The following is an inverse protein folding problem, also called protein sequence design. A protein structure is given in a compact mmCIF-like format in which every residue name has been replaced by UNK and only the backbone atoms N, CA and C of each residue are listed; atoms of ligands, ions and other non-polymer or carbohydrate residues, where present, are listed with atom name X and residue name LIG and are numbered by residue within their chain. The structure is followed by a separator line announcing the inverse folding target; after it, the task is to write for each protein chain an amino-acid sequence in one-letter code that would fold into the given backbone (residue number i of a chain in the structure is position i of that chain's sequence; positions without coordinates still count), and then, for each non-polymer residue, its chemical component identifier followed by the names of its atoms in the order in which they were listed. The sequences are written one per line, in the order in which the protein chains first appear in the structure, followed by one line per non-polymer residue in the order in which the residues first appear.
data_IF_712078407576
#
_entry.id   IF_712078407576
#
_cell.length_a   1.000
_cell.length_b   1.000
_cell.length_c   1.000
_cell.angle_alpha   90.00
_cell.angle_beta   90.00
_cell.angle_gamma   90.00
#
_symmetry.space_group_name_H-M   'P 1'
#
loop_
_entity.id
_entity.type
_entity.pdbx_description
1 polymer ?
#
# COMPACT_ATOMS: atom_id res chain seq x y z
N UNK A 1 -6.21 35.00 10.42
CA UNK A 1 -5.88 36.06 11.64
C UNK A 1 -6.72 35.11 13.21
N UNK A 2 -7.81 34.73 12.83
CA UNK A 2 -7.92 33.98 14.42
C UNK A 2 -7.48 32.23 14.81
N UNK A 3 -6.74 31.60 13.24
CA UNK A 3 -5.91 30.39 13.88
C UNK A 3 -4.51 30.49 14.04
N UNK A 4 -3.86 31.40 13.65
CA UNK A 4 -2.44 32.16 13.83
C UNK A 4 -2.73 32.83 15.02
N UNK A 5 -3.62 33.37 15.63
CA UNK A 5 -3.50 33.82 17.33
C UNK A 5 -3.73 33.02 18.38
N UNK A 6 -4.08 31.89 17.44
CA UNK A 6 -4.58 30.16 18.59
C UNK A 6 -3.16 29.94 18.53
N UNK A 7 -2.68 29.41 17.37
CA UNK A 7 -1.26 28.98 17.07
C UNK A 7 -0.36 29.40 17.96
N UNK A 8 -0.24 30.85 17.81
CA UNK A 8 0.92 31.75 18.68
C UNK A 8 0.15 31.57 20.00
N UNK A 9 -0.69 31.54 20.65
CA UNK A 9 -1.10 31.35 21.98
C UNK A 9 -0.60 30.12 22.48
N UNK A 10 -1.09 29.10 21.58
CA UNK A 10 -0.33 27.72 22.40
C UNK A 10 0.92 27.43 22.38
N UNK A 11 1.69 28.02 21.56
CA UNK A 11 3.03 27.86 21.76
C UNK A 11 3.83 28.57 22.59
N UNK A 12 3.03 29.46 23.12
CA UNK A 12 4.11 30.66 23.84
C UNK A 12 3.78 29.98 25.30
N UNK A 13 2.32 29.26 25.48
CA UNK A 13 1.94 28.59 26.61
C UNK A 13 2.75 26.95 26.71
N UNK A 14 3.33 26.52 25.53
CA UNK A 14 3.54 25.24 25.35
C UNK A 14 4.30 24.54 26.45
N UNK A 15 3.81 23.65 27.34
CA UNK A 15 4.67 22.17 27.90
C UNK A 15 4.58 20.87 27.91
N UNK A 16 5.85 20.48 27.95
CA UNK A 16 5.41 19.48 26.86
C UNK A 16 5.20 17.87 27.81
N UNK A 17 5.01 18.37 29.16
CA UNK A 17 4.41 17.54 30.40
C UNK A 17 3.25 17.34 29.95
N UNK A 18 2.79 18.98 30.30
CA UNK A 18 1.13 19.29 29.73
C UNK A 18 0.82 18.78 28.79
N UNK A 19 1.44 18.72 27.67
CA UNK A 19 0.74 18.11 26.17
C UNK A 19 0.63 16.49 26.36
N UNK A 20 2.03 16.13 26.70
CA UNK A 20 2.18 14.66 26.74
C UNK A 20 0.90 14.39 27.53
N UNK A 21 0.16 14.77 28.51
CA UNK A 21 -1.23 14.48 29.51
C UNK A 21 -2.20 14.51 29.10
N UNK A 22 -2.07 15.83 27.54
CA UNK A 22 -3.44 16.47 27.05
C UNK A 22 -3.77 15.47 25.94
N UNK A 23 -2.55 14.46 25.03
CA UNK A 23 -2.61 13.72 24.14
C UNK A 23 -3.37 12.59 24.37
N UNK A 24 -3.60 12.05 25.85
CA UNK A 24 -4.37 10.59 26.49
C UNK A 24 -6.18 11.06 26.06
N UNK A 25 -5.92 12.44 26.30
CA UNK A 25 -7.84 12.48 26.29
C UNK A 25 -8.24 12.72 24.58
N UNK A 26 -7.42 12.93 23.60
CA UNK A 26 -7.73 12.75 22.30
C UNK A 26 -7.45 11.43 21.81
N UNK A 27 -8.56 10.79 21.19
CA UNK A 27 -9.07 9.76 20.68
C UNK A 27 -8.54 9.62 19.14
N UNK A 28 -7.97 8.85 18.55
CA UNK A 28 -7.91 8.92 17.24
C UNK A 28 -8.56 7.84 16.42
N UNK A 29 -9.11 7.67 15.18
CA UNK A 29 -10.00 6.71 14.41
C UNK A 29 -11.28 7.17 15.01
N UNK A 30 -11.57 8.17 15.46
CA UNK A 30 -13.30 9.00 16.11
C UNK A 30 -14.15 8.79 15.02
N UNK A 31 -15.03 8.35 15.29
CA UNK A 31 -16.45 7.75 14.70
C UNK A 31 -16.18 6.37 13.58
N UNK A 32 -15.21 5.79 14.03
CA UNK A 32 -14.63 4.76 13.48
C UNK A 32 -14.89 3.51 14.26
N UNK A 33 -15.91 2.39 14.00
CA UNK A 33 -15.93 1.44 14.79
C UNK A 33 -15.03 0.46 15.09
N UNK A 34 -14.31 0.78 15.63
CA UNK A 34 -12.52 -0.15 16.24
C UNK A 34 -13.23 -0.68 17.26
N UNK A 35 -12.09 -1.82 17.73
CA UNK A 35 -12.61 -2.68 18.91
C UNK A 35 -12.20 -1.80 19.94
N UNK A 36 -10.82 -1.98 19.94
CA UNK A 36 -9.75 -0.81 20.57
C UNK A 36 -9.73 0.95 20.22
N UNK A 37 -9.49 1.40 21.17
CA UNK A 37 -9.38 2.96 20.88
C UNK A 37 -7.99 3.24 21.27
N UNK A 38 -7.84 3.83 20.12
CA UNK A 38 -5.87 4.49 20.10
C UNK A 38 -6.05 6.10 20.56
N UNK A 39 -5.84 6.13 21.83
CA UNK A 39 -5.15 7.82 21.73
C UNK A 39 -3.78 8.26 21.39
N UNK A 40 -3.84 9.75 21.12
CA UNK A 40 -2.69 10.32 21.07
C UNK A 40 -1.36 10.15 21.11
N UNK A 41 -1.16 9.87 22.43
CA UNK A 41 -0.18 9.55 23.40
C UNK A 41 0.31 7.95 23.32
N UNK A 42 -0.62 6.97 22.44
CA UNK A 42 -0.53 5.93 22.63
C UNK A 42 0.25 5.74 21.01
N UNK A 43 -0.68 6.53 19.85
CA UNK A 43 -0.01 6.51 18.80
C UNK A 43 1.52 6.97 18.86
N UNK A 44 1.60 8.26 19.45
CA UNK A 44 2.94 8.73 19.51
C UNK A 44 4.17 8.08 20.05
N UNK A 45 3.70 6.91 20.98
CA UNK A 45 4.35 5.74 21.44
C UNK A 45 4.82 5.01 20.67
N UNK A 46 3.91 4.30 19.50
CA UNK A 46 3.91 3.92 18.90
C UNK A 46 5.17 4.41 17.49
N UNK A 47 4.51 5.08 17.51
CA UNK A 47 5.66 6.08 16.30
C UNK A 47 7.45 6.24 16.63
N UNK A 48 7.65 6.47 17.89
CA UNK A 48 8.71 6.41 18.09
C UNK A 48 9.15 4.77 18.10
N UNK A 49 8.49 3.79 18.63
CA UNK A 49 9.09 2.55 18.48
C UNK A 49 9.64 2.08 17.31
N UNK A 50 8.12 2.43 16.75
CA UNK A 50 8.37 2.16 14.69
C UNK A 50 9.66 2.87 14.51
N UNK A 51 10.06 4.46 14.56
CA UNK A 51 10.75 5.01 14.20
C UNK A 51 12.01 4.51 14.68
N UNK A 52 12.53 3.58 15.33
CA UNK A 52 13.96 3.37 16.31
C UNK A 52 14.12 1.61 15.48
N UNK A 53 12.92 0.60 15.23
CA UNK A 53 13.35 0.18 14.34
C UNK A 53 13.13 0.10 12.92
N UNK A 54 12.69 1.10 12.16
CA UNK A 54 12.96 1.41 10.77
C UNK A 54 14.87 1.94 10.94
N UNK A 55 15.03 2.98 11.95
CA UNK A 55 16.50 3.15 11.98
C UNK A 55 17.55 2.12 11.98
N UNK A 56 16.97 1.33 12.86
CA UNK A 56 18.02 -0.08 13.05
C UNK A 56 18.03 -0.69 12.17
N UNK A 57 16.90 -1.21 11.24
CA UNK A 57 16.94 -1.70 9.82
C UNK A 57 18.10 -1.49 8.90
N UNK A 58 17.67 0.04 8.93
CA UNK A 58 18.32 0.82 7.92
C UNK A 58 19.86 1.00 7.90
N UNK A 59 20.80 0.65 9.42
CA UNK A 59 21.98 1.06 9.69
C UNK A 59 22.81 -0.11 9.74
N UNK A 60 21.51 -1.92 9.82
CA UNK A 60 22.58 -2.81 9.13
C UNK A 60 22.63 -2.87 8.06
N UNK A 61 22.06 -2.00 6.73
CA UNK A 61 22.97 -2.30 5.53
C UNK A 61 23.38 -0.77 5.52
N UNK A 62 23.32 0.13 5.77
CA UNK A 62 24.50 2.01 5.06
C UNK A 62 24.04 2.19 6.32
N UNK A 63 25.41 2.79 7.07
CA UNK A 63 25.48 4.00 8.05
C UNK A 63 24.72 5.11 7.36
N UNK A 64 23.66 5.96 7.85
CA UNK A 64 23.44 6.81 7.76
C UNK A 64 23.41 8.15 8.52
N UNK A 65 23.78 9.28 8.55
CA UNK A 65 23.76 9.88 9.04
C UNK A 65 22.28 10.48 10.05
N UNK A 66 21.97 10.11 10.74
CA UNK A 66 20.74 10.45 11.36
C UNK A 66 20.60 10.70 12.87
N UNK A 67 20.59 12.25 13.07
CA UNK A 67 20.51 12.83 14.52
C UNK A 67 18.85 12.14 15.16
N UNK A 68 19.01 11.26 15.76
CA UNK A 68 18.48 10.33 16.50
C UNK A 68 17.61 11.18 17.73
N UNK A 69 18.29 12.20 18.39
CA UNK A 69 17.84 13.42 19.91
C UNK A 69 16.86 13.95 18.63
N UNK A 70 16.93 14.59 17.67
CA UNK A 70 15.91 15.76 17.18
C UNK A 70 14.94 14.82 16.30
N UNK A 71 14.89 13.81 15.77
CA UNK A 71 14.58 13.46 14.88
C UNK A 71 13.13 12.42 16.17
N UNK A 72 13.67 12.05 17.64
CA UNK A 72 12.79 11.50 18.31
C UNK A 72 11.85 12.82 18.73
N UNK A 73 12.53 13.91 18.97
CA UNK A 73 11.70 15.13 19.28
C UNK A 73 10.59 15.30 18.46
N UNK A 74 10.94 15.23 17.27
CA UNK A 74 10.11 15.58 15.90
C UNK A 74 8.96 14.50 16.38
N UNK A 75 9.42 13.00 16.25
CA UNK A 75 8.27 12.06 16.79
C UNK A 75 7.32 12.44 17.87
N UNK A 76 8.08 12.66 18.81
CA UNK A 76 7.04 13.12 20.05
C UNK A 76 6.60 14.04 20.00
N UNK A 77 6.42 14.66 19.11
CA UNK A 77 5.29 16.17 18.76
C UNK A 77 4.75 16.44 17.29
N UNK A 78 5.01 15.46 16.85
CA UNK A 78 4.41 15.49 15.20
C UNK A 78 2.76 15.43 15.24
N UNK A 79 2.18 14.94 15.82
CA UNK A 79 0.67 15.38 16.04
C UNK A 79 0.24 16.34 17.04
N UNK A 80 1.22 16.58 18.01
CA UNK A 80 0.64 17.90 18.81
C UNK A 80 -0.30 18.87 18.32
N UNK A 81 -0.60 19.55 17.30
CA UNK A 81 -1.67 20.63 17.25
C UNK A 81 -2.96 19.69 16.63
N UNK A 82 -3.35 18.37 16.91
CA UNK A 82 -3.78 17.60 16.77
C UNK A 82 -5.35 18.06 18.12
N UNK A 83 -4.29 18.54 19.05
CA UNK A 83 -4.90 19.46 21.01
C UNK A 83 -5.77 20.79 20.19
N UNK A 84 -5.40 20.49 19.51
CA UNK A 84 -5.92 22.25 18.95
C UNK A 84 -6.74 22.13 17.84
N UNK A 85 -7.10 21.22 17.09
CA UNK A 85 -7.86 21.03 16.02
C UNK A 85 -8.99 19.76 15.78
N UNK A 86 -8.15 18.72 16.50
CA UNK A 86 -9.10 17.37 16.41
C UNK A 86 -8.13 16.81 15.18
N UNK A 87 -8.51 15.35 15.18
CA UNK A 87 -7.65 14.46 14.51
C UNK A 87 -8.53 14.68 13.38
N UNK A 88 -7.40 15.21 12.12
CA UNK A 88 -8.27 15.04 10.87
C UNK A 88 -7.94 14.07 9.82
N UNK A 89 -8.72 13.31 9.50
CA UNK A 89 -8.50 11.76 8.85
C UNK A 89 -8.14 12.51 7.48
N UNK A 90 -7.08 11.91 7.16
CA UNK A 90 -6.18 11.42 5.98
C UNK A 90 -6.81 12.04 4.66
N UNK A 91 -8.65 11.14 4.88
CA UNK A 91 -9.16 11.54 3.59
C UNK A 91 -9.56 13.03 3.55
N UNK A 92 -9.90 13.05 4.45
CA UNK A 92 -10.91 14.50 4.14
C UNK A 92 -9.52 15.48 4.29
N UNK A 93 -8.26 16.00 4.87
CA UNK A 93 -7.09 16.53 4.25
C UNK A 93 -6.99 16.39 2.64
N UNK A 94 -7.60 15.67 1.87
CA UNK A 94 -7.50 14.88 0.39
C UNK A 94 -8.56 15.47 0.02
N UNK A 95 -9.52 15.59 0.48
CA UNK A 95 -10.50 16.09 -0.41
C UNK A 95 -10.96 17.34 -0.43
N UNK A 96 -10.66 17.78 0.68
CA UNK A 96 -10.66 19.31 1.16
C UNK A 96 -9.83 20.60 0.08
N UNK A 97 -9.83 21.17 -0.78
CA UNK A 97 -8.61 21.64 -1.41
C UNK A 97 -7.26 22.82 -0.43
N UNK A 98 -7.00 22.57 -0.92
CA UNK A 98 -5.54 23.68 0.02
C UNK A 98 -5.51 23.01 1.08
N UNK A 99 -6.57 22.05 2.62
CA UNK A 99 -6.51 21.87 3.93
C UNK A 99 -5.42 21.10 3.99
N UNK A 100 -4.76 20.39 3.18
CA UNK A 100 -3.99 19.52 3.27
C UNK A 100 -2.10 20.30 3.54
N UNK A 101 -1.88 21.18 2.50
CA UNK A 101 -1.35 22.36 2.34
C UNK A 101 -1.05 23.23 3.59
N UNK A 102 -1.95 23.14 4.40
CA UNK A 102 -2.09 24.49 5.40
C UNK A 102 -2.02 23.51 6.53
N UNK A 103 -2.50 22.66 6.78
CA UNK A 103 -2.14 21.75 8.28
C UNK A 103 -0.77 21.46 8.37
N UNK A 104 -0.19 20.76 7.17
CA UNK A 104 1.28 20.27 7.05
C UNK A 104 2.43 21.76 7.32
N UNK A 105 1.83 22.41 6.64
CA UNK A 105 2.42 24.11 7.16
C UNK A 105 2.56 24.84 8.45
N UNK A 106 1.31 24.40 8.80
CA UNK A 106 0.95 24.77 10.43
C UNK A 106 1.73 23.45 11.19
N UNK A 107 1.58 22.54 10.76
CA UNK A 107 2.93 21.47 11.75
C UNK A 107 4.37 21.84 11.68
N UNK A 108 4.66 22.02 10.42
CA UNK A 108 6.02 22.56 10.40
C UNK A 108 6.48 23.36 10.86
N UNK A 109 5.60 24.71 10.95
CA UNK A 109 6.21 25.85 11.90
C UNK A 109 5.98 25.26 13.38
N UNK A 110 4.65 24.93 14.36
CA UNK A 110 4.92 24.23 15.21
C UNK A 110 6.43 23.61 15.64
N UNK A 111 6.58 22.72 14.81
CA UNK A 111 7.63 21.59 15.18
C UNK A 111 9.22 21.76 15.27
N UNK A 112 9.08 23.20 13.84
CA UNK A 112 10.59 23.94 14.25
C UNK A 112 10.06 24.90 15.36
N UNK A 113 9.18 25.15 15.86
CA UNK A 113 9.50 26.41 17.15
C UNK A 113 9.61 25.25 18.33
N UNK A 114 8.82 24.43 18.62
CA UNK A 114 9.15 23.16 20.06
C UNK A 114 10.39 22.42 19.33
N UNK A 115 11.34 22.43 18.67
CA UNK A 115 12.24 21.77 18.38
C UNK A 115 13.56 22.64 18.62
N UNK A 116 13.48 23.55 18.27
CA UNK A 116 14.31 24.90 18.77
C UNK A 116 14.82 24.85 17.86
N UNK A 117 13.98 25.38 16.53
CA UNK A 117 15.35 25.63 14.95
C UNK A 117 15.59 24.54 14.32
N UNK A 118 15.77 23.48 15.09
CA UNK A 118 16.82 22.13 14.28
C UNK A 118 15.43 21.72 13.15
N UNK A 119 15.95 21.71 12.06
CA UNK A 119 15.23 21.14 10.88
C UNK A 119 15.92 19.77 10.46
N UNK A 120 14.90 18.84 9.89
CA UNK A 120 14.85 17.18 9.90
C UNK A 120 15.64 17.61 8.19
N UNK A 121 16.88 16.58 8.21
CA UNK A 121 16.83 16.64 6.75
C UNK A 121 16.44 15.49 5.65
N UNK A 122 16.06 15.34 4.55
CA UNK A 122 15.04 15.00 3.77
C UNK A 122 15.18 13.31 4.33
N UNK A 123 15.74 12.41 4.80
CA UNK A 123 16.23 11.59 4.85
C UNK A 123 15.28 11.21 6.52
N UNK A 124 15.75 12.00 7.59
CA UNK A 124 14.79 12.14 8.92
C UNK A 124 13.56 12.66 8.52
N UNK A 125 12.56 13.03 7.61
CA UNK A 125 11.54 13.65 7.57
C UNK A 125 10.70 12.37 6.69
N UNK A 126 11.53 11.36 5.53
CA UNK A 126 11.33 10.15 5.28
C UNK A 126 11.01 8.86 6.08
N UNK A 127 11.79 8.90 7.16
CA UNK A 127 11.97 8.30 7.90
C UNK A 127 11.01 8.50 9.35
N UNK A 128 10.67 9.91 9.64
CA UNK A 128 9.41 10.14 10.34
C UNK A 128 7.93 9.68 9.63
N UNK A 129 7.92 9.94 8.52
CA UNK A 129 6.72 9.37 7.57
C UNK A 129 6.53 8.40 7.64
N UNK A 130 7.38 7.15 7.56
CA UNK A 130 7.41 6.06 7.40
C UNK A 130 7.21 5.73 9.12
N UNK A 131 7.70 5.76 9.81
CA UNK A 131 7.26 5.50 11.50
C UNK A 131 6.10 5.50 11.92
N UNK A 132 5.72 7.12 11.33
CA UNK A 132 3.89 7.06 11.46
C UNK A 132 2.88 6.49 10.73
N UNK A 133 3.10 6.12 9.69
CA UNK A 133 2.92 5.27 8.64
C UNK A 133 2.61 3.42 9.36
N UNK A 134 4.03 3.59 9.47
CA UNK A 134 4.33 2.07 10.25
C UNK A 134 3.08 1.53 11.27
N UNK A 135 3.30 2.92 12.27
CA UNK A 135 1.89 2.61 13.57
C UNK A 135 0.95 2.63 13.27
N UNK A 136 0.37 3.54 11.89
CA UNK A 136 -0.87 3.23 11.33
C UNK A 136 -1.32 2.36 11.21
N UNK A 137 -0.58 1.20 10.32
CA UNK A 137 -1.08 -0.07 9.65
C UNK A 137 -0.59 -0.51 10.95
N UNK A 138 0.11 -1.09 11.38
CA UNK A 138 0.41 -1.79 12.79
C UNK A 138 -0.78 -1.60 13.75
N UNK A 139 -1.02 -0.45 14.50
CA UNK A 139 -2.33 -0.64 14.83
C UNK A 139 -3.52 -0.74 14.59
N UNK A 140 -3.76 -1.01 13.44
CA UNK A 140 -4.94 -1.77 12.57
C UNK A 140 -4.76 -3.02 12.46
N UNK A 141 -3.31 -3.65 12.26
CA UNK A 141 -3.09 -5.32 11.73
C UNK A 141 -3.32 -5.68 13.10
N UNK A 142 -2.92 -5.39 14.27
CA UNK A 142 -3.75 -5.75 15.51
C UNK A 142 -5.05 -6.05 15.92
N UNK A 143 -5.84 -4.94 15.66
CA UNK A 143 -7.38 -4.85 15.32
C UNK A 143 -8.06 -5.76 14.42
N UNK A 144 -6.95 -5.97 13.29
CA UNK A 144 -7.51 -7.26 12.47
C UNK A 144 -7.32 -8.96 13.06
N UNK A 145 -6.93 -8.92 14.17
CA UNK A 145 -6.36 -10.04 15.34
C UNK A 145 -7.90 -10.45 15.26
N UNK A 146 -9.12 -9.74 15.81
CA UNK A 146 -10.63 -9.98 16.19
C UNK A 146 -11.59 -9.63 15.17
N UNK A 147 -12.77 -10.49 14.97
CA UNK A 147 -13.57 -10.16 14.37
C UNK A 147 -13.92 -8.66 14.30
N UNK A 148 -12.99 -8.14 12.64
CA UNK A 148 -12.87 -6.63 12.46
C UNK A 148 -14.25 -6.41 11.11
N UNK A 149 -14.48 -5.07 11.15
CA UNK A 149 -15.14 -4.65 10.25
C UNK A 149 -14.84 -4.31 8.92
N UNK A 150 -15.54 -4.19 7.91
CA UNK A 150 -14.89 -3.41 6.49
C UNK A 150 -14.72 -1.85 6.19
N UNK A 151 -14.34 -1.11 7.37
CA UNK A 151 -13.69 -0.16 7.59
C UNK A 151 -12.22 -0.57 8.23
N UNK A 152 -12.41 -1.00 9.14
CA UNK A 152 -10.53 -1.80 9.47
C UNK A 152 -9.76 -2.70 8.17
N UNK A 153 -10.18 -3.19 7.47
CA UNK A 153 -9.75 -3.93 6.66
C UNK A 153 -9.43 -2.87 5.21
N UNK A 154 -10.34 -1.98 5.51
CA UNK A 154 -9.77 -0.93 3.94
C UNK A 154 -8.86 0.32 4.55
N UNK A 155 -8.99 0.52 5.96
CA UNK A 155 -7.81 1.22 6.39
C UNK A 155 -6.88 0.69 6.59
N UNK A 156 -6.41 -0.78 7.00
CA UNK A 156 -4.65 -1.44 6.97
C UNK A 156 -4.72 -1.49 5.45
N UNK A 157 -5.17 -1.38 4.07
CA UNK A 157 -4.60 -1.77 2.85
C UNK A 157 -4.35 -0.47 2.50
N UNK A 158 -5.26 0.84 2.61
CA UNK A 158 -4.64 1.74 2.18
C UNK A 158 -3.41 2.47 2.90
N UNK A 159 -3.46 2.45 4.44
CA UNK A 159 -1.61 2.97 5.14
C UNK A 159 -1.28 1.28 4.61
N UNK A 160 -1.30 0.48 4.76
CA UNK A 160 0.00 -0.82 4.55
C UNK A 160 0.50 -0.36 2.78
N UNK A 161 -0.29 -0.40 1.85
CA UNK A 161 0.43 0.07 0.90
C UNK A 161 0.57 1.81 0.56
N UNK A 162 0.53 2.69 0.97
CA UNK A 162 1.21 4.03 1.30
C UNK A 162 2.71 3.78 1.77
N UNK A 163 2.64 2.79 2.98
CA UNK A 163 3.86 2.51 3.80
C UNK A 163 4.78 1.84 2.55
N UNK A 164 4.39 0.93 2.35
CA UNK A 164 5.25 -0.16 1.19
C UNK A 164 5.83 0.95 0.26
N UNK A 165 4.94 1.67 -0.67
CA UNK A 165 5.00 2.81 -1.11
C UNK A 165 6.54 3.41 -1.06
N UNK A 166 6.14 4.38 -0.09
CA UNK A 166 7.47 5.46 0.54
C UNK A 166 8.30 4.79 1.31
N UNK A 167 8.39 3.55 1.64
CA UNK A 167 9.21 2.57 1.99
C UNK A 167 10.29 2.32 0.74
N UNK A 168 9.77 1.86 -0.50
CA UNK A 168 10.21 1.65 -1.80
C UNK A 168 11.11 2.47 -2.13
N UNK A 169 10.48 4.37 -2.58
CA UNK A 169 11.32 5.11 -2.34
C UNK A 169 12.12 5.45 -1.60
N UNK A 170 12.05 5.16 -0.47
CA UNK A 170 13.21 6.11 0.76
C UNK A 170 14.82 4.85 -0.02
N UNK A 171 14.20 3.79 0.34
CA UNK A 171 14.96 1.93 -0.01
C UNK A 171 16.44 2.79 -1.43
N UNK A 172 15.03 3.30 -2.31
CA UNK A 172 16.08 3.49 -4.02
C UNK A 172 16.81 4.86 -3.29
N UNK A 173 16.04 5.95 -2.82
CA UNK A 173 16.97 7.29 -3.11
C UNK A 173 18.19 7.05 -2.12
N UNK A 174 18.26 6.17 -1.06
CA UNK A 174 19.46 5.72 -0.28
C UNK A 174 19.60 4.83 -0.47
N UNK A 175 19.85 4.26 -1.91
CA UNK A 175 20.81 3.10 -2.19
C UNK A 175 20.52 1.91 -1.28
N UNK A 176 19.53 1.65 -0.98
CA UNK A 176 19.81 0.72 0.28
C UNK A 176 19.17 -0.75 -0.78
N UNK A 177 19.29 -2.23 0.12
CA UNK A 177 18.60 -2.97 -0.85
C UNK A 177 17.27 -2.95 -0.76
N UNK A 178 15.93 -2.94 -1.51
CA UNK A 178 14.62 -3.36 -1.56
C UNK A 178 14.91 -5.39 -1.09
N UNK A 179 14.66 -5.19 -0.22
CA UNK A 179 15.20 -6.58 0.47
C UNK A 179 14.32 -7.75 0.61
N UNK A 180 12.96 -7.50 -0.28
CA UNK A 180 11.98 -8.68 -0.47
C UNK A 180 11.85 -8.77 -2.14
N UNK A 181 12.46 -7.62 -2.79
CA UNK A 181 12.69 -7.20 -4.24
C UNK A 181 13.86 -8.43 -4.96
N UNK A 182 15.03 -9.23 -4.23
CA UNK A 182 16.10 -9.41 -4.20
C UNK A 182 16.16 -11.21 -4.53
N UNK A 183 15.03 -11.66 -4.00
CA UNK A 183 14.61 -12.72 -4.21
C UNK A 183 13.97 -13.35 -5.78
N UNK A 184 14.67 -13.27 -6.90
CA UNK A 184 14.11 -13.56 -8.18
C UNK A 184 13.63 -15.02 -8.07
N UNK A 185 12.27 -14.76 -7.74
CA UNK A 185 11.23 -16.19 -8.18
C UNK A 185 11.38 -16.22 -9.84
N UNK A 186 11.35 -17.59 -9.94
CA UNK A 186 10.92 -17.91 -11.24
C UNK A 186 9.70 -17.44 -11.48
N UNK A 187 9.39 -16.61 -12.84
CA UNK A 187 8.33 -16.23 -12.96
C UNK A 187 6.96 -17.39 -13.56
N UNK A 188 7.12 -18.63 -13.73
CA UNK A 188 6.78 -19.61 -14.14
C UNK A 188 7.11 -20.70 -13.46
N UNK A 189 6.63 -21.34 -12.87
CA UNK A 189 6.49 -22.81 -12.15
C UNK A 189 5.67 -23.97 -12.67
N UNK A 190 6.18 -24.57 -12.68
CA UNK A 190 5.43 -26.39 -13.57
C UNK A 190 5.39 -27.25 -12.21
N UNK A 191 4.64 -27.50 -11.66
CA UNK A 191 3.97 -28.87 -10.54
C UNK A 191 4.87 -30.20 -10.74
N UNK A 192 4.21 -30.53 -12.35
CA UNK A 192 4.56 -31.67 -12.49
C UNK A 192 4.93 -31.27 -14.04
N UNK A 193 5.40 -32.85 -14.88
CA UNK A 193 5.66 -32.22 -16.20
C UNK A 193 4.03 -32.61 -17.35
N UNK A 194 3.29 -33.18 -16.88
CA UNK A 194 2.14 -33.44 -16.92
C UNK A 194 1.05 -32.41 -16.65
N UNK A 195 1.07 -31.17 -15.79
CA UNK A 195 0.19 -30.39 -15.64
C UNK A 195 -0.42 -29.55 -16.85
N UNK A 196 -1.27 -29.81 -16.85
CA UNK A 196 -2.29 -28.71 -18.24
C UNK A 196 -1.66 -27.07 -18.02
N UNK A 197 -1.44 -26.76 -16.60
CA UNK A 197 -1.03 -25.11 -17.06
C UNK A 197 0.43 -24.83 -16.04
N UNK A 198 0.56 -23.71 -15.97
CA UNK A 198 2.06 -22.91 -15.23
C UNK A 198 1.67 -22.21 -14.17
N UNK A 199 1.80 -22.15 -13.32
CA UNK A 199 1.73 -21.36 -11.82
C UNK A 199 2.35 -20.40 -12.11
N UNK A 200 1.73 -18.91 -11.79
CA UNK A 200 2.54 -18.06 -12.14
C UNK A 200 2.77 -17.43 -10.76
N UNK A 201 4.28 -17.28 -10.65
CA UNK A 201 4.74 -16.69 -9.09
C UNK A 201 4.67 -14.95 -9.28
N UNK A 202 3.87 -14.85 -8.23
CA UNK A 202 3.90 -13.79 -7.80
C UNK A 202 5.07 -12.86 -7.68
N UNK A 203 5.44 -11.66 -8.08
CA UNK A 203 6.68 -11.09 -7.64
C UNK A 203 6.30 -9.86 -6.58
N UNK A 204 5.18 -9.70 -5.98
CA UNK A 204 5.21 -8.83 -5.09
C UNK A 204 3.99 -9.26 -4.31
N UNK A 205 3.83 -8.87 -2.99
CA UNK A 205 2.41 -9.54 -2.16
C UNK A 205 0.95 -8.77 -3.27
N UNK A 206 0.28 -9.83 -2.93
CA UNK A 206 -1.33 -9.77 -2.95
C UNK A 206 -2.09 -9.58 -2.55
N UNK A 207 -3.24 -8.72 -1.96
CA UNK A 207 -4.05 -8.48 -1.61
C UNK A 207 -5.62 -8.56 -2.38
N UNK A 208 -6.33 -9.78 -2.08
CA UNK A 208 -7.94 -9.34 -2.76
C UNK A 208 -9.07 -9.55 -1.25
N UNK A 209 -9.37 -8.14 -1.48
CA UNK A 209 -10.81 -7.83 -0.45
C UNK A 209 -12.06 -8.82 -0.34
N UNK A 210 -12.69 -9.03 0.67
CA UNK A 210 -14.30 -9.77 0.16
C UNK A 210 -15.03 -8.91 -0.51
N UNK A 211 -15.54 -9.82 -1.80
CA UNK A 211 -17.03 -9.71 -2.53
C UNK A 211 -16.80 -8.08 -3.40
N UNK A 212 -14.88 -8.19 -3.64
CA UNK A 212 -14.42 -7.64 -4.68
C UNK A 212 -13.99 -7.94 -5.95
N UNK A 213 -13.93 -7.04 -7.12
CA UNK A 213 -12.97 -7.41 -7.75
C UNK A 213 -11.67 -6.49 -8.10
N UNK A 214 -10.54 -7.12 -8.77
CA UNK A 214 -9.56 -6.26 -8.94
C UNK A 214 -9.13 -6.61 -9.93
N UNK A 215 -8.42 -5.36 -10.82
CA UNK A 215 -7.27 -6.00 -12.05
C UNK A 215 -6.16 -6.05 -11.07
N UNK A 216 -4.90 -6.96 -11.54
CA UNK A 216 -4.52 -7.06 -10.96
C UNK A 216 -3.00 -7.60 -11.62
N UNK A 217 -1.79 -6.44 -11.56
CA UNK A 217 -1.21 -7.03 -12.90
C UNK A 217 0.28 -8.04 -12.02
N UNK A 218 0.11 -8.84 -13.22
CA UNK A 218 1.09 -9.91 -12.52
C UNK A 218 2.85 -9.63 -12.79
N UNK A 219 2.72 -8.37 -13.51
CA UNK A 219 4.14 -7.85 -13.60
C UNK A 219 5.06 -8.78 -14.01
N UNK A 220 4.33 -9.52 -15.50
CA UNK A 220 5.08 -10.65 -15.93
C UNK A 220 4.41 -10.24 -17.58
N UNK A 221 5.29 -10.54 -18.96
CA UNK A 221 4.90 -11.24 -20.32
C UNK A 221 4.90 -12.44 -20.50
N UNK A 222 3.90 -12.79 -21.57
CA UNK A 222 3.87 -13.90 -22.22
C UNK A 222 3.22 -13.91 -23.46
N UNK A 223 3.79 -14.21 -24.39
CA UNK A 223 3.28 -14.48 -26.03
C UNK A 223 2.98 -15.36 -26.50
N UNK A 224 1.66 -16.15 -26.57
CA UNK A 224 1.40 -17.16 -27.41
C UNK A 224 1.75 -16.95 -28.65
N UNK A 225 2.17 -18.12 -29.52
CA UNK A 225 3.06 -18.12 -30.30
C UNK A 225 1.52 -18.01 -31.53
N UNK A 226 1.87 -18.40 -32.80
CA UNK A 226 0.48 -18.32 -33.77
C UNK A 226 0.06 -19.40 -33.62
N UNK A 227 -1.37 -19.43 -33.82
CA UNK A 227 -2.20 -20.62 -33.91
C UNK A 227 -2.10 -21.03 -32.62
N UNK A 228 -2.19 -20.18 -31.77
CA UNK A 228 -2.35 -20.51 -29.80
C UNK A 228 -3.04 -19.46 -29.34
N UNK A 229 -3.65 -19.66 -28.18
CA UNK A 229 -3.83 -18.55 -27.62
C UNK A 229 -3.19 -18.95 -26.19
N UNK A 230 -3.62 -18.27 -24.97
CA UNK A 230 -3.19 -18.88 -23.36
C UNK A 230 -4.38 -17.72 -22.96
N UNK A 231 -4.36 -18.33 -21.71
CA UNK A 231 -5.96 -18.28 -20.86
C UNK A 231 -5.32 -18.17 -19.32
N UNK A 232 -5.78 -17.16 -18.37
CA UNK A 232 -5.87 -17.23 -16.78
C UNK A 232 -6.64 -18.19 -16.26
N UNK A 233 -6.36 -18.91 -15.32
CA UNK A 233 -7.35 -19.83 -14.45
C UNK A 233 -6.33 -19.55 -12.88
N UNK A 234 -8.03 -19.69 -12.00
CA UNK A 234 -7.11 -19.72 -10.38
C UNK A 234 -6.81 -21.11 -10.51
N UNK A 235 -5.36 -21.30 -9.34
CA UNK A 235 -5.23 -22.65 -9.23
C UNK A 235 -5.93 -23.09 -8.16
N UNK A 236 -7.01 -24.68 -7.92
CA UNK A 236 -7.78 -24.67 -7.53
C UNK A 236 -7.77 -24.79 -5.72
N UNK A 237 -6.33 -24.06 -4.94
CA UNK A 237 -6.26 -24.05 -3.43
C UNK A 237 -6.48 -22.04 -3.45
N UNK A 238 -6.92 -21.67 -4.73
CA UNK A 238 -7.44 -20.30 -4.73
C UNK A 238 -8.72 -20.36 -5.11
N UNK A 239 -9.33 -20.99 -5.92
CA UNK A 239 -10.72 -21.42 -5.59
C UNK A 239 -11.42 -21.78 -5.13
N UNK A 240 -11.02 -23.06 -4.39
CA UNK A 240 -11.24 -23.44 -2.82
C UNK A 240 -11.15 -22.00 -1.78
N UNK A 241 -10.71 -20.89 -1.77
CA UNK A 241 -10.67 -19.84 -0.67
C UNK A 241 -11.50 -19.04 -1.35
N UNK A 242 -12.56 -18.96 -2.20
CA UNK A 242 -13.28 -18.11 -2.99
C UNK A 242 -13.09 -17.00 -4.08
N UNK A 243 -11.47 -17.52 -4.33
CA UNK A 243 -10.60 -16.76 -5.22
C UNK A 243 -10.76 -16.69 -6.70
N UNK A 244 -11.56 -16.33 -7.84
CA UNK A 244 -11.94 -16.79 -8.74
C UNK A 244 -11.11 -15.84 -9.87
N UNK A 245 -11.03 -16.19 -11.03
CA UNK A 245 -9.76 -15.27 -12.17
C UNK A 245 -11.05 -15.32 -13.59
N UNK A 246 -11.20 -14.27 -14.02
CA UNK A 246 -11.98 -14.26 -15.31
C UNK A 246 -11.21 -14.94 -16.28
N UNK A 247 -11.85 -15.62 -17.18
CA UNK A 247 -10.99 -16.21 -17.71
C UNK A 247 -11.44 -14.95 -19.55
N UNK A 248 -10.16 -14.39 -19.58
CA UNK A 248 -9.70 -13.28 -20.57
C UNK A 248 -8.46 -14.13 -21.43
N UNK A 249 -8.87 -14.31 -23.09
CA UNK A 249 -8.29 -14.64 -23.76
C UNK A 249 -6.74 -13.97 -23.96
N UNK A 250 -6.01 -14.31 -23.92
CA UNK A 250 -4.51 -13.43 -24.55
C UNK A 250 -3.93 -14.22 -25.97
N UNK A 251 -4.26 -13.23 -26.76
CA UNK A 251 -4.34 -13.31 -27.69
C UNK A 251 -2.71 -13.67 -28.72
N UNK A 252 -2.69 -14.26 -29.53
CA UNK A 252 -1.17 -13.94 -30.47
C UNK A 252 -0.67 -12.74 -30.86
N UNK A 253 0.32 -12.81 -30.54
CA UNK A 253 1.56 -11.62 -30.25
C UNK A 253 1.58 -10.15 -29.26
N UNK A 254 0.44 -11.18 -28.47
CA UNK A 254 -0.13 -9.83 -27.31
C UNK A 254 1.62 -9.63 -26.65
N UNK A 255 2.05 -8.03 -26.57
CA UNK A 255 3.23 -7.46 -25.55
C UNK A 255 3.34 -6.90 -24.74
N UNK A 256 1.96 -6.88 -24.26
CA UNK A 256 1.56 -6.31 -22.63
C UNK A 256 1.69 -7.03 -21.72
N UNK A 257 1.94 -6.44 -20.36
CA UNK A 257 1.80 -6.99 -18.81
C UNK A 257 0.30 -8.07 -19.11
N UNK A 258 0.76 -8.66 -18.57
CA UNK A 258 -0.99 -9.80 -18.29
C UNK A 258 -1.54 -9.33 -16.83
N UNK A 259 -2.77 -9.14 -17.46
CA UNK A 259 -3.43 -8.30 -15.78
C UNK A 259 -4.58 -9.45 -15.59
N UNK A 260 -4.96 -10.09 -14.54
CA UNK A 260 -5.41 -10.69 -14.39
C UNK A 260 -6.77 -9.81 -13.22
N UNK A 261 -8.18 -10.63 -14.20
CA UNK A 261 -9.31 -9.67 -13.03
C UNK A 261 -9.60 -10.73 -12.27
N UNK A 262 -9.53 -10.32 -10.99
CA UNK A 262 -9.88 -11.10 -9.77
C UNK A 262 -10.67 -11.23 -9.05
N UNK A 263 -11.54 -12.01 -8.35
CA UNK A 263 -12.94 -11.89 -8.06
C UNK A 263 -12.91 -12.17 -6.85
N UNK A 264 -13.13 -11.87 -5.46
CA UNK A 264 -13.11 -12.48 -3.98
C UNK A 264 -14.27 -12.85 -4.26
N UNK A 265 -14.82 -13.79 -3.79
CA UNK A 265 -16.71 -13.50 -4.16
C UNK A 265 -16.74 -14.59 -1.92
N UNK A 266 -15.80 -14.74 -1.48
CA UNK A 266 -16.00 -14.89 -0.19
C UNK A 266 -15.88 -13.73 0.75
N UNK A 267 -16.34 -13.41 2.25
CA UNK A 267 -16.40 -12.59 2.75
C UNK A 267 -14.89 -12.40 3.62
N UNK A 268 -13.87 -13.30 3.20
CA UNK A 268 -12.38 -13.34 3.95
C UNK A 268 -11.81 -12.09 3.18
N UNK A 269 -11.11 -11.66 3.86
CA UNK A 269 -9.53 -10.80 2.92
C UNK A 269 -8.56 -12.41 2.71
N UNK A 270 -8.61 -12.28 1.17
CA UNK A 270 -7.46 -13.27 0.73
C UNK A 270 -5.92 -12.88 0.39
N UNK A 271 -5.24 -13.29 0.76
CA UNK A 271 -3.77 -12.76 0.69
C UNK A 271 -2.49 -13.90 0.18
N UNK A 272 -1.89 -13.69 -0.59
CA UNK A 272 -0.71 -13.96 -0.84
C UNK A 272 0.69 -13.70 -1.15
N UNK A 273 1.60 -14.43 -0.73
CA UNK A 273 2.78 -13.35 -0.36
C UNK A 273 3.63 -13.46 -1.58
N UNK A 274 4.59 -12.45 -2.25
CA UNK A 274 5.09 -12.85 -3.32
C UNK A 274 6.15 -14.12 -3.13
N UNK A 275 6.43 -14.83 -4.08
CA UNK A 275 7.00 -16.37 -3.99
C UNK A 275 5.59 -17.24 -4.37
N UNK A 276 4.55 -16.66 -3.97
CA UNK A 276 3.34 -17.60 -4.07
C UNK A 276 2.31 -17.32 -5.16
N UNK A 277 2.01 -18.40 -5.60
CA UNK A 277 0.99 -18.41 -6.96
C UNK A 277 -0.54 -18.61 -6.25
N UNK A 278 -1.55 -17.62 -6.95
CA UNK A 278 -3.12 -18.62 -6.86
C UNK A 278 -3.77 -17.95 -8.39
N UNK A 279 -2.75 -17.93 -9.35
CA UNK A 279 -3.61 -18.30 -10.76
C UNK A 279 -2.54 -19.28 -11.60
N UNK A 280 -2.68 -19.80 -12.89
CA UNK A 280 -1.80 -20.56 -13.55
C UNK A 280 -2.27 -19.55 -15.04
N UNK A 281 -1.04 -20.45 -16.22
CA UNK A 281 -1.33 -19.66 -17.59
C UNK A 281 -1.79 -21.32 -17.97
N UNK A 282 -2.93 -21.43 -19.07
CA UNK A 282 -3.18 -22.51 -19.46
C UNK A 282 -2.58 -21.65 -21.12
N UNK A 283 -1.92 -22.84 -22.06
CA UNK A 283 -1.65 -22.52 -23.52
C UNK A 283 -2.39 -23.83 -24.35
N UNK A 284 -3.31 -23.32 -25.46
CA UNK A 284 -3.82 -24.26 -25.94
C UNK A 284 -4.10 -23.61 -27.47
N UNK A 285 -4.10 -24.55 -28.25
CA UNK A 285 -3.87 -24.34 -29.78
C UNK A 285 -5.04 -24.11 -30.16
N UNK A 286 -5.36 -23.35 -31.24
CA UNK A 286 -6.90 -23.21 -31.51
C UNK A 286 -7.38 -23.58 -32.97
N UNK A 287 -8.06 -23.58 -33.36
CA UNK A 287 -8.62 -23.56 -34.89
C UNK A 287 -9.34 -21.85 -35.06
N UNK A 288 -8.51 -21.26 -35.98
CA UNK A 288 -8.94 -20.32 -36.76
C UNK A 288 -10.49 -20.83 -37.23
N UNK A 289 -11.95 -19.88 -37.30
CA UNK A 289 -12.84 -20.18 -37.91
C UNK A 289 -12.70 -19.01 -38.96
N UNK A 290 -12.30 -18.82 -39.97
CA UNK A 290 -11.95 -18.50 -41.29
C UNK A 290 -13.37 -18.41 -42.12
N UNK A 291 -14.36 -19.57 -42.27
CA UNK A 291 -15.67 -19.18 -43.28
C UNK A 291 -17.11 -17.97 -42.31
N UNK A 292 -17.07 -16.90 -42.91
CA UNK A 292 -17.96 -15.91 -42.79
C UNK A 292 -17.41 -15.35 -41.50
N UNK A 293 -16.27 -14.78 -41.35
CA UNK A 293 -15.70 -13.73 -40.50
C UNK A 293 -14.99 -12.31 -41.09
N UNK A 294 -15.82 -11.51 -40.88
CA UNK A 294 -15.56 -10.30 -41.00
C UNK A 294 -14.11 -9.80 -40.48
N UNK A 295 -13.24 -9.64 -40.38
CA UNK A 295 -12.13 -8.40 -39.90
C UNK A 295 -12.44 -7.35 -40.05
N UNK A 296 -12.81 -6.79 -38.42
CA UNK A 296 -13.34 -4.90 -38.77
C UNK A 296 -11.57 -3.96 -38.66
N UNK A 297 -10.93 -4.87 -38.49
CA UNK A 297 -9.14 -4.35 -38.26
C UNK A 297 -8.46 -4.83 -38.65
N UNK A 298 -7.25 -4.99 -39.81
CA UNK A 298 -6.21 -5.77 -40.40
C UNK A 298 -5.38 -5.82 -39.34
N UNK A 299 -4.69 -6.76 -39.09
CA UNK A 299 -3.26 -6.18 -38.58
C UNK A 299 -3.22 -7.16 -37.09
N UNK A 300 -1.70 -7.03 -36.64
CA UNK A 300 -1.88 -7.87 -35.08
C UNK A 300 -2.05 -6.62 -34.20
N UNK A 301 -2.97 -7.50 -33.07
CA UNK A 301 -2.59 -6.57 -31.63
C UNK A 301 -1.49 -6.38 -31.03
N UNK A 302 -1.12 -5.50 -30.54
CA UNK A 302 0.39 -5.34 -30.30
C UNK A 302 0.34 -5.36 -28.80
N UNK A 303 -0.90 -4.13 -28.24
CA UNK A 303 -0.97 -4.08 -26.96
C UNK A 303 -2.64 -4.33 -26.82
N UNK A 304 -2.87 -3.89 -25.61
CA UNK A 304 -4.35 -4.20 -24.99
C UNK A 304 -4.06 -3.25 -23.91
N UNK A 305 -5.41 -2.04 -24.28
CA UNK A 305 -5.53 -1.42 -23.10
C UNK A 305 -7.02 -2.20 -22.69
N UNK A 306 -6.87 -2.44 -21.11
CA UNK A 306 -8.66 -2.85 -20.64
C UNK A 306 -9.78 -1.84 -21.09
N UNK A 307 -10.59 -2.61 -21.91
CA UNK A 307 -11.71 -1.34 -22.65
C UNK A 307 -11.56 -0.82 -23.73
N UNK A 308 -10.27 -1.37 -24.53
CA UNK A 308 -10.14 -0.82 -25.96
C UNK A 308 -11.28 -1.50 -26.77
N UNK A 309 -12.05 -1.86 -26.85
CA UNK A 309 -13.15 -2.79 -27.68
C UNK A 309 -14.75 -2.39 -27.93
N UNK A 310 -15.23 -1.56 -26.43
CA UNK A 310 -16.51 -1.24 -26.56
C UNK A 310 -17.11 -0.35 -27.29
N UNK A 311 -16.08 0.49 -28.25
CA UNK A 311 -16.17 1.40 -29.76
C UNK A 311 -17.06 0.56 -30.71
N UNK A 312 -18.31 -0.07 -30.79
CA UNK A 312 -18.94 -0.24 -31.49
C UNK A 312 -19.29 0.93 -32.71
#
# INVERSE_FOLDING_TARGET
MQVENDLKEYLANFNAVDNALQMRTLIRWNGRNLRTKENLAEHTHLVIVCLYELVDKVRRYKPLCIDMETLTRYAMYHDSLELLRGDILSITKDTIPGLREYTDNEERIFLSDVVGGIRLNETEEALLKLADLMACYKFIEFELKYPSNDYAKQAYIQTKSKFDYYWMVFCRDNGLPMRECNQEFPKFVKGYEADAGVDIILQEDAIFMPMSTVNYNLHINYTPKEGQMAFLCARTSAAAKGLTVATCPIDPNYTGDIMAIVHNISNDIIEYKKGQAFCQLVVVDIETITKDVKIKKPGKRTTSNLGGTDRC
#
